data_IF_710906961174
#
_entry.id   IF_710906961174
#
_cell.length_a   1.000
_cell.length_b   1.000
_cell.length_c   1.000
_cell.angle_alpha   90.00
_cell.angle_beta   90.00
_cell.angle_gamma   90.00
#
_symmetry.space_group_name_H-M   'P 1'
#
loop_
_entity.id
_entity.type
_entity.pdbx_description
1 polymer ?
#
# COMPACT_ATOMS: atom_id res chain seq x y z
N UNK A 1 4.38 -5.37 21.51
CA UNK A 1 5.64 -5.14 20.40
C UNK A 1 6.24 -4.54 20.33
N UNK A 2 7.65 -4.75 19.70
CA UNK A 2 8.69 -3.81 19.31
C UNK A 2 8.62 -3.15 18.12
N UNK A 3 8.62 -1.88 18.17
CA UNK A 3 8.25 -1.58 16.63
C UNK A 3 9.61 -0.58 16.09
N UNK A 4 10.19 -1.38 15.20
CA UNK A 4 11.55 -1.13 14.54
C UNK A 4 10.80 0.51 13.74
N UNK A 5 10.00 0.39 13.28
CA UNK A 5 9.71 1.72 12.54
C UNK A 5 8.14 2.79 13.08
N UNK A 6 7.73 2.87 13.88
CA UNK A 6 6.65 3.64 13.85
C UNK A 6 5.27 2.85 13.18
N UNK A 7 4.70 1.60 13.22
CA UNK A 7 3.85 1.15 13.48
C UNK A 7 3.11 0.78 15.10
N UNK A 8 2.59 1.42 15.74
CA UNK A 8 1.96 1.43 16.86
C UNK A 8 1.46 0.05 17.15
N UNK A 9 1.96 -0.47 18.46
CA UNK A 9 1.71 -1.53 19.03
C UNK A 9 0.22 -2.00 18.93
N UNK A 10 -0.48 -0.75 19.39
CA UNK A 10 -2.19 -1.01 19.26
C UNK A 10 -2.84 -0.92 17.99
N UNK A 11 -1.80 -1.00 16.48
CA UNK A 11 -3.01 -0.61 15.68
C UNK A 11 -2.91 -2.37 15.05
N UNK A 12 -2.44 -3.16 15.90
CA UNK A 12 -1.79 -5.06 15.59
C UNK A 12 -2.84 -5.51 16.24
N UNK A 13 -4.19 -5.88 15.93
CA UNK A 13 -4.73 -7.08 16.95
C UNK A 13 -4.70 -8.25 16.34
N UNK A 14 -4.93 -8.73 17.46
CA UNK A 14 -4.98 -10.59 17.33
C UNK A 14 -6.25 -11.08 16.84
N UNK A 15 -6.94 -11.53 15.51
CA UNK A 15 -8.22 -11.44 15.43
C UNK A 15 -8.62 -13.29 15.35
N UNK A 16 -7.92 -14.07 15.24
CA UNK A 16 -8.02 -15.16 15.50
C UNK A 16 -6.41 -15.71 16.00
N UNK A 17 -6.50 -16.82 17.07
CA UNK A 17 -7.42 -17.11 17.54
C UNK A 17 -8.33 -15.80 18.50
N UNK A 18 -9.09 -16.38 18.50
CA UNK A 18 -10.38 -15.11 19.78
C UNK A 18 -9.90 -14.93 20.91
N UNK A 19 -9.97 -13.25 21.55
CA UNK A 19 -9.00 -13.46 22.66
C UNK A 19 -9.48 -14.23 23.58
N UNK A 20 -10.83 -15.03 23.87
CA UNK A 20 -11.03 -16.21 24.95
C UNK A 20 -10.12 -17.66 24.92
N UNK A 21 -9.17 -17.49 23.57
CA UNK A 21 -8.67 -18.52 23.12
C UNK A 21 -7.19 -18.60 22.85
N UNK A 22 -6.84 -16.70 23.67
CA UNK A 22 -5.86 -16.29 23.74
C UNK A 22 -4.67 -16.74 24.44
N UNK A 23 -4.01 -17.76 24.98
CA UNK A 23 -3.17 -17.65 26.42
C UNK A 23 -1.79 -16.82 26.18
N UNK A 24 -1.25 -16.17 27.47
CA UNK A 24 -0.56 -15.61 27.21
C UNK A 24 0.30 -15.81 26.61
N UNK A 25 1.31 -17.71 26.56
CA UNK A 25 1.80 -18.31 25.80
C UNK A 25 1.68 -18.34 24.02
N UNK A 26 0.63 -18.71 23.68
CA UNK A 26 0.02 -17.99 22.51
C UNK A 26 0.12 -16.40 21.81
N UNK A 27 0.22 -15.45 22.38
CA UNK A 27 0.31 -14.30 22.35
C UNK A 27 1.36 -13.97 22.29
N UNK A 28 2.39 -14.29 23.52
CA UNK A 28 4.25 -14.15 22.94
C UNK A 28 4.48 -14.84 21.87
N UNK A 29 3.67 -15.55 21.56
CA UNK A 29 4.59 -16.37 20.39
C UNK A 29 4.08 -15.97 19.19
N UNK A 30 2.86 -15.10 18.76
CA UNK A 30 2.06 -14.61 18.10
C UNK A 30 3.23 -13.24 17.60
N UNK A 31 3.60 -12.73 18.62
CA UNK A 31 4.69 -11.28 19.33
C UNK A 31 5.83 -11.67 18.47
N UNK A 32 6.39 -12.29 18.76
CA UNK A 32 8.13 -12.96 18.64
C UNK A 32 7.99 -13.01 17.12
N UNK A 33 7.12 -14.02 16.75
CA UNK A 33 6.75 -14.53 15.31
C UNK A 33 6.87 -13.46 14.27
N UNK A 34 6.06 -12.39 14.80
CA UNK A 34 5.60 -10.76 13.71
C UNK A 34 6.98 -10.14 14.18
N UNK A 35 7.07 -9.83 14.83
CA UNK A 35 8.78 -9.13 15.50
C UNK A 35 9.67 -9.53 14.67
N UNK A 36 9.89 -10.99 14.56
CA UNK A 36 10.58 -11.45 13.50
C UNK A 36 10.64 -10.91 12.20
N UNK A 37 9.47 -10.67 11.39
CA UNK A 37 9.45 -10.38 10.12
C UNK A 37 9.89 -9.21 10.04
N UNK A 38 9.13 -8.13 11.20
CA UNK A 38 9.53 -6.83 11.43
C UNK A 38 11.01 -6.83 10.84
N UNK A 39 11.78 -7.44 12.07
CA UNK A 39 13.57 -7.18 12.31
C UNK A 39 13.72 -7.29 11.12
N UNK A 40 13.44 -8.39 10.20
CA UNK A 40 13.83 -8.88 8.58
C UNK A 40 14.09 -7.77 7.53
N UNK A 41 12.57 -7.15 7.41
CA UNK A 41 12.06 -5.82 6.64
C UNK A 41 12.78 -4.99 6.97
N UNK A 42 12.93 -4.58 7.94
CA UNK A 42 13.42 -3.02 8.52
C UNK A 42 14.95 -3.49 8.82
N UNK A 43 15.59 -4.52 8.61
CA UNK A 43 16.80 -4.87 8.97
C UNK A 43 17.97 -3.39 8.03
N UNK A 44 18.76 -2.89 8.85
CA UNK A 44 19.28 -2.43 8.05
C UNK A 44 20.88 -2.83 7.54
N UNK A 45 21.08 -4.33 7.82
CA UNK A 45 21.83 -4.82 7.05
C UNK A 45 21.04 -5.58 6.19
N UNK A 46 21.26 -5.38 5.02
CA UNK A 46 21.39 -5.90 3.23
C UNK A 46 21.13 -7.32 3.10
N UNK A 47 22.14 -8.17 3.24
CA UNK A 47 21.63 -9.62 3.78
C UNK A 47 20.44 -9.83 4.53
N UNK A 48 20.06 -9.50 5.35
CA UNK A 48 18.64 -9.65 6.69
C UNK A 48 17.88 -9.18 5.63
N UNK A 49 17.77 -8.05 5.37
CA UNK A 49 16.42 -7.55 4.70
C UNK A 49 16.17 -8.03 3.30
N UNK A 50 16.97 -9.22 2.69
CA UNK A 50 17.38 -9.40 1.09
C UNK A 50 16.63 -10.95 1.94
N UNK A 51 16.68 -11.24 2.49
CA UNK A 51 15.73 -12.93 3.41
C UNK A 51 14.29 -12.59 3.71
N UNK A 52 13.86 -11.29 3.46
CA UNK A 52 12.16 -11.13 3.27
C UNK A 52 11.18 -12.39 3.07
N UNK A 53 11.74 -12.70 1.74
CA UNK A 53 11.15 -13.66 0.86
C UNK A 53 10.47 -15.36 1.62
N UNK A 54 11.30 -15.49 2.74
CA UNK A 54 11.55 -16.87 3.68
C UNK A 54 10.61 -16.27 4.60
N UNK A 55 10.03 -14.99 5.15
CA UNK A 55 8.96 -15.00 5.86
C UNK A 55 7.73 -14.34 5.46
N UNK A 56 7.44 -13.72 4.35
CA UNK A 56 6.25 -13.21 3.95
C UNK A 56 6.05 -13.94 2.57
N UNK A 57 5.05 -14.17 2.17
CA UNK A 57 4.37 -14.42 0.64
C UNK A 57 4.54 -13.70 -0.30
N UNK A 58 5.55 -13.54 -1.23
CA UNK A 58 5.96 -12.33 -2.23
C UNK A 58 4.57 -12.02 -2.83
N UNK A 59 3.85 -13.08 -3.45
CA UNK A 59 2.76 -13.17 -4.33
C UNK A 59 1.30 -12.35 -4.02
N UNK A 60 1.27 -12.54 -2.49
CA UNK A 60 0.45 -11.96 -1.88
C UNK A 60 0.38 -10.76 -1.45
N UNK A 61 1.48 -10.16 -1.29
CA UNK A 61 2.21 -8.78 -0.98
C UNK A 61 1.76 -7.76 -2.45
N UNK A 62 2.60 -8.35 -3.39
CA UNK A 62 2.52 -7.97 -5.09
C UNK A 62 0.95 -7.55 -5.12
N UNK A 63 0.36 -8.91 -4.94
CA UNK A 63 -1.31 -8.55 -5.64
C UNK A 63 -2.12 -7.42 -4.53
N UNK A 64 -1.92 -7.66 -3.07
CA UNK A 64 -2.35 -6.66 -2.40
C UNK A 64 -2.04 -5.09 -2.55
N UNK A 65 -0.60 -4.96 -2.85
CA UNK A 65 -0.05 -3.62 -3.32
C UNK A 65 -0.83 -3.22 -4.66
N UNK A 66 -0.87 -3.98 -5.28
CA UNK A 66 -1.30 -3.70 -6.67
C UNK A 66 -2.80 -3.52 -7.15
N UNK A 67 -3.71 -4.30 -6.42
CA UNK A 67 -5.61 -3.98 -6.26
C UNK A 67 -5.71 -2.74 -5.37
N UNK A 68 -4.76 -2.32 -3.95
CA UNK A 68 -5.50 -1.05 -3.31
C UNK A 68 -4.53 0.11 -3.91
N UNK A 69 -3.44 0.20 -5.01
CA UNK A 69 -2.99 1.29 -5.34
C UNK A 69 -4.14 1.29 -6.69
N UNK A 70 -4.15 0.25 -7.14
CA UNK A 70 -5.18 0.53 -8.65
C UNK A 70 -6.22 1.56 -8.40
N UNK A 71 -6.95 1.09 -7.31
CA UNK A 71 -8.47 1.43 -6.80
C UNK A 71 -8.21 2.75 -5.91
N UNK A 72 -6.79 3.38 -5.71
CA UNK A 72 -6.50 4.50 -4.89
C UNK A 72 -7.44 3.92 -3.16
N UNK A 73 -6.96 2.77 -2.90
CA UNK A 73 -7.75 2.05 -2.05
C UNK A 73 -6.48 3.05 -0.49
N UNK A 74 -7.07 4.02 0.25
CA UNK A 74 -5.77 5.20 0.91
C UNK A 74 -6.06 4.30 1.87
N UNK A 75 -6.97 3.59 2.69
CA UNK A 75 -6.78 3.35 4.28
C UNK A 75 -5.85 1.93 4.09
N UNK A 76 -6.18 0.95 2.90
CA UNK A 76 -5.23 0.04 2.97
C UNK A 76 -3.84 0.28 3.53
N UNK A 77 -3.19 -0.76 4.09
CA UNK A 77 -1.65 -0.72 4.42
C UNK A 77 -1.22 -0.16 6.20
N UNK A 78 -2.51 0.80 6.34
CA UNK A 78 -2.44 1.48 7.85
C UNK A 78 -3.55 0.53 8.35
N UNK A 79 -5.03 0.78 7.58
CA UNK A 79 -5.96 0.64 8.03
C UNK A 79 -6.57 -0.45 7.34
N UNK A 80 -7.31 -0.73 8.31
CA UNK A 80 -8.56 -1.97 7.19
C UNK A 80 -7.79 -2.92 6.64
N UNK A 81 -6.57 -3.35 7.53
CA UNK A 81 -5.74 -4.46 6.80
C UNK A 81 -5.55 -5.97 7.50
N UNK A 82 -5.76 -6.48 6.81
CA UNK A 82 -5.57 -8.16 7.70
C UNK A 82 -4.70 -8.75 7.19
N UNK A 83 -3.89 -9.99 8.02
CA UNK A 83 -2.17 -10.22 7.35
C UNK A 83 -3.28 -12.08 8.36
N UNK A 84 -2.35 -12.58 7.64
CA UNK A 84 -3.00 -14.25 8.26
C UNK A 84 -0.99 -15.03 8.14
N UNK A 85 -1.06 -15.84 9.05
CA UNK A 85 -0.20 -17.27 8.71
C UNK A 85 -0.50 -17.79 9.74
N UNK A 86 -0.29 -19.59 8.82
CA UNK A 86 -0.19 -20.70 9.52
C UNK A 86 1.11 -21.11 10.05
N UNK A 87 1.09 -21.86 11.24
CA UNK A 87 2.49 -21.71 12.22
C UNK A 87 3.47 -22.57 11.31
N UNK A 88 4.10 -21.79 11.10
CA UNK A 88 5.40 -22.72 10.13
C UNK A 88 5.88 -22.08 8.68
N UNK A 89 4.30 -21.09 8.49
CA UNK A 89 4.53 -20.80 7.03
C UNK A 89 4.82 -19.51 6.95
N UNK A 90 5.00 -18.73 5.85
CA UNK A 90 5.08 -17.43 5.71
C UNK A 90 3.83 -16.45 6.07
N UNK A 91 3.79 -15.41 5.98
CA UNK A 91 3.09 -14.16 6.23
C UNK A 91 2.35 -13.88 5.11
N UNK A 92 1.34 -14.38 5.42
CA UNK A 92 0.57 -13.41 3.96
C UNK A 92 -0.43 -12.06 4.34
N UNK A 93 -1.05 -11.30 3.45
CA UNK A 93 -1.04 -9.89 3.71
C UNK A 93 -2.60 -10.74 2.72
N UNK A 94 -4.09 -9.80 3.32
CA UNK A 94 -5.21 -9.54 2.80
C UNK A 94 -6.18 -10.73 3.79
N UNK A 95 -7.28 -11.15 3.22
CA UNK A 95 -7.80 -10.23 2.32
C UNK A 95 -8.30 -8.58 1.79
N UNK A 96 -8.59 -8.52 0.98
CA UNK A 96 -8.71 -6.81 0.58
C UNK A 96 -10.01 -6.80 1.28
N UNK A 97 -10.08 -5.69 1.73
CA UNK A 97 -11.30 -4.94 2.73
C UNK A 97 -11.84 -3.38 2.77
N UNK A 98 -12.73 -2.90 2.60
CA UNK A 98 -13.11 -1.69 2.90
C UNK A 98 -12.63 -0.81 1.84
N UNK A 99 -13.28 -0.66 0.62
CA UNK A 99 -12.91 -0.03 -0.63
C UNK A 99 -14.06 1.18 -0.39
N UNK A 100 -14.60 1.85 1.01
CA UNK A 100 -15.48 2.89 0.51
C UNK A 100 -14.78 4.28 0.35
N UNK A 101 -13.24 4.45 0.88
CA UNK A 101 -12.53 5.62 0.58
C UNK A 101 -11.57 5.64 -0.73
N UNK A 102 -12.06 4.07 -1.87
CA UNK A 102 -11.20 4.19 -2.92
C UNK A 102 -11.58 5.18 -4.07
N UNK A 103 -11.09 5.27 -4.99
CA UNK A 103 -11.50 5.38 -6.11
C UNK A 103 -11.54 6.97 -6.29
N UNK A 104 -10.59 7.87 -5.26
CA UNK A 104 -10.71 9.29 -5.17
C UNK A 104 -12.13 9.77 -3.96
N UNK A 105 -12.56 9.04 -3.85
CA UNK A 105 -13.58 9.20 -2.37
C UNK A 105 -12.80 9.17 -1.14
N UNK A 106 -11.98 10.02 -1.17
CA UNK A 106 -10.45 9.95 0.23
C UNK A 106 -11.34 11.21 0.62
N UNK A 107 -11.69 11.17 2.17
CA UNK A 107 -12.97 12.47 3.09
C UNK A 107 -11.62 13.72 3.35
N UNK A 108 -10.33 13.25 3.27
CA UNK A 108 -9.42 14.52 3.93
C UNK A 108 -8.63 15.35 3.04
N UNK A 109 -8.29 14.68 1.69
CA UNK A 109 -7.80 15.34 0.23
C UNK A 109 -8.44 14.69 -1.26
N UNK A 110 -8.11 14.94 -2.15
CA UNK A 110 -8.14 14.14 -3.18
C UNK A 110 -6.53 14.10 -3.41
N UNK A 111 -7.14 12.84 -4.06
CA UNK A 111 -6.26 11.54 -4.33
C UNK A 111 -5.57 11.81 -5.41
N UNK A 112 -4.17 12.38 -5.68
CA UNK A 112 -3.21 12.35 -6.93
C UNK A 112 -3.34 11.16 -7.75
N UNK A 113 -3.99 11.01 -9.06
CA UNK A 113 -3.86 9.71 -9.92
C UNK A 113 -2.57 9.63 -10.96
N UNK A 114 -1.74 10.74 -10.34
CA UNK A 114 -0.26 10.73 -11.35
C UNK A 114 1.00 10.17 -10.57
N UNK A 115 0.39 9.59 -9.51
CA UNK A 115 1.39 9.08 -8.24
C UNK A 115 1.62 7.75 -7.45
N UNK A 116 2.05 7.01 -7.16
CA UNK A 116 1.97 5.94 -5.94
C UNK A 116 1.62 6.53 -4.65
N UNK A 117 0.76 5.52 -3.86
CA UNK A 117 0.54 6.09 -2.92
C UNK A 117 0.98 5.18 -1.75
N UNK A 118 0.81 3.72 -2.50
CA UNK A 118 0.78 2.72 -1.65
C UNK A 118 2.33 2.27 -0.97
N UNK A 119 3.32 2.71 -1.82
CA UNK A 119 5.04 2.68 -1.58
C UNK A 119 5.42 3.08 -0.28
N UNK A 120 4.35 4.24 0.60
CA UNK A 120 4.77 4.88 1.42
C UNK A 120 4.33 3.86 2.54
N UNK A 121 3.35 3.05 2.55
CA UNK A 121 2.53 2.13 3.48
C UNK A 121 3.43 1.31 4.45
N UNK A 122 3.39 1.06 5.34
CA UNK A 122 3.54 0.31 6.28
C UNK A 122 4.56 -1.04 6.02
N UNK A 123 5.59 -1.83 6.00
CA UNK A 123 5.94 -3.03 6.06
C UNK A 123 6.42 -2.80 3.60
N UNK A 124 5.66 -2.02 3.14
CA UNK A 124 5.42 -1.53 1.80
C UNK A 124 6.87 -0.12 1.57
N UNK A 125 6.92 0.53 2.51
CA UNK A 125 7.57 1.46 2.68
C UNK A 125 9.12 0.70 2.28
N UNK A 126 9.38 0.01 3.10
CA UNK A 126 10.91 -0.80 2.66
C UNK A 126 10.53 -1.95 1.80
N UNK A 127 10.24 -2.72 1.34
CA UNK A 127 9.76 -3.77 0.18
C UNK A 127 9.82 -2.78 -1.23
N UNK A 128 9.49 -1.71 -1.23
CA UNK A 128 9.35 -0.98 -2.27
C UNK A 128 11.44 -0.61 -2.93
N UNK A 129 12.17 -1.16 -1.69
CA UNK A 129 13.42 0.02 -1.92
C UNK A 129 14.09 -1.63 -2.53
N UNK A 130 13.49 -2.23 -2.48
CA UNK A 130 13.93 -3.35 -3.19
C UNK A 130 13.66 -3.46 -4.76
N UNK A 131 14.43 -3.80 -5.68
CA UNK A 131 14.60 -3.94 -7.29
C UNK A 131 13.54 -5.33 -7.22
N UNK A 132 13.79 -6.22 -6.48
CA UNK A 132 13.56 -7.60 -7.25
C UNK A 132 12.11 -7.62 -6.24
N UNK A 133 11.43 -7.04 -5.73
CA UNK A 133 9.71 -7.12 -5.31
C UNK A 133 9.23 -5.59 -6.13
N UNK A 134 10.11 -4.33 -6.59
CA UNK A 134 9.26 -3.77 -7.54
C UNK A 134 9.02 -4.53 -8.85
N UNK A 135 10.63 -5.38 -9.14
CA UNK A 135 10.07 -5.82 -10.47
C UNK A 135 9.03 -6.91 -10.75
N UNK A 136 8.82 -7.84 -9.63
CA UNK A 136 7.35 -8.65 -8.86
C UNK A 136 6.33 -7.63 -9.35
N UNK A 137 6.16 -6.77 -8.41
CA UNK A 137 4.87 -5.81 -9.21
C UNK A 137 5.03 -4.66 -10.89
N UNK A 138 5.88 -4.62 -11.76
CA UNK A 138 5.58 -4.41 -12.59
C UNK A 138 5.45 -5.51 -13.52
N UNK A 139 5.97 -6.82 -13.38
CA UNK A 139 5.59 -7.71 -13.90
C UNK A 139 4.01 -8.48 -14.02
N UNK A 140 3.54 -8.36 -12.66
CA UNK A 140 2.47 -8.93 -12.70
C UNK A 140 1.06 -7.87 -13.19
N UNK A 141 1.72 -6.40 -12.84
CA UNK A 141 0.80 -4.94 -13.10
C UNK A 141 0.54 -5.47 -14.63
N UNK A 142 1.59 -5.60 -15.00
CA UNK A 142 1.50 -5.70 -16.93
C UNK A 142 0.89 -6.76 -17.34
N UNK A 143 0.93 -8.09 -16.09
CA UNK A 143 -0.48 -8.76 -16.92
C UNK A 143 -1.50 -8.78 -16.49
N UNK A 144 -1.93 -8.08 -15.16
CA UNK A 144 -3.21 -7.96 -14.54
C UNK A 144 -3.66 -7.15 -16.02
N UNK A 145 -3.01 -5.72 -16.58
CA UNK A 145 -3.76 -4.61 -17.72
C UNK A 145 -4.13 -5.57 -18.76
N UNK A 146 -3.75 -6.60 -18.89
CA UNK A 146 -3.95 -7.22 -20.20
C UNK A 146 -5.43 -8.15 -19.76
N UNK A 147 -5.64 -8.07 -18.36
CA UNK A 147 -7.05 -8.80 -18.63
C UNK A 147 -7.34 -8.23 -17.07
N UNK A 148 -7.59 -8.94 -15.93
CA UNK A 148 -8.78 -8.47 -15.02
C UNK A 148 -8.67 -6.55 -14.57
N UNK A 149 -7.45 -6.32 -14.94
CA UNK A 149 -7.22 -4.57 -14.80
C UNK A 149 -7.57 -4.13 -15.82
N UNK A 150 -7.55 -4.67 -17.23
CA UNK A 150 -7.73 -3.83 -18.21
C UNK A 150 -8.89 -3.23 -18.25
N UNK A 151 -8.41 -1.89 -18.93
CA UNK A 151 -9.65 -0.74 -18.10
C UNK A 151 -11.18 -1.38 -19.06
N UNK A 152 -11.05 -1.94 -20.06
CA UNK A 152 -12.43 -2.69 -20.62
C UNK A 152 -13.24 -3.34 -19.69
N UNK A 153 -12.17 -4.62 -19.44
CA UNK A 153 -12.84 -5.51 -18.04
C UNK A 153 -13.58 -4.58 -16.83
N UNK A 154 -12.60 -3.98 -16.62
CA UNK A 154 -13.48 -3.14 -15.42
C UNK A 154 -14.21 -2.21 -15.49
N UNK A 155 -14.74 -1.33 -16.46
CA UNK A 155 -15.79 -0.41 -16.92
C UNK A 155 -17.03 -1.41 -17.28
N UNK A 156 -16.66 -2.42 -17.78
CA UNK A 156 -17.88 -3.70 -17.77
C UNK A 156 -18.38 -4.59 -16.78
N UNK A 157 -17.47 -4.72 -15.84
CA UNK A 157 -17.78 -4.71 -14.88
C UNK A 157 -18.32 -3.89 -13.90
N UNK A 158 -17.91 -2.45 -13.52
CA UNK A 158 -19.02 -1.66 -13.39
C UNK A 158 -20.21 -1.38 -14.46
N UNK A 159 -20.26 -1.54 -15.52
CA UNK A 159 -22.01 -1.55 -15.80
C UNK A 159 -22.98 -2.42 -15.54
N UNK A 160 -22.50 -3.44 -15.84
CA UNK A 160 -23.24 -4.70 -15.59
C UNK A 160 -23.69 -4.73 -13.79
N UNK A 161 -22.62 -4.05 -12.94
CA UNK A 161 -23.03 -3.68 -11.23
C UNK A 161 -24.17 -2.65 -11.15
N UNK A 162 -23.86 -1.48 -11.79
CA UNK A 162 -24.56 -0.36 -12.22
C UNK A 162 -26.32 -1.15 -12.85
N UNK A 163 -26.07 -1.79 -13.69
CA UNK A 163 -27.40 -2.43 -14.44
C UNK A 163 -28.19 -3.40 -13.33
N UNK A 164 -27.45 -3.58 -12.68
CA UNK A 164 -27.82 -4.98 -11.83
C UNK A 164 -28.57 -4.61 -10.35
N UNK A 165 -27.76 -3.59 -10.11
CA UNK A 165 -27.94 -2.70 -8.82
C UNK A 165 -29.38 -1.49 -9.14
N UNK A 166 -30.15 -1.23 -10.62
CA UNK A 166 -30.94 -0.44 -10.67
C UNK A 166 -32.22 -0.22 -10.19
N UNK A 167 -32.76 -1.06 -9.31
CA UNK A 167 -34.01 -1.23 -8.50
C UNK A 167 -33.42 -1.04 -7.44
N UNK A 168 -32.15 -1.29 -6.78
CA UNK A 168 -31.82 -0.89 -5.73
C UNK A 168 -31.88 0.30 -5.12
N UNK A 169 -31.03 0.89 -6.20
CA UNK A 169 -30.75 2.27 -6.60
C UNK A 169 -32.21 3.24 -6.49
N UNK A 170 -32.93 2.80 -7.08
CA UNK A 170 -34.22 3.85 -7.03
C UNK A 170 -35.12 3.75 -5.73
N UNK A 171 -34.80 2.74 -5.23
CA UNK A 171 -35.29 1.87 -3.74
C UNK A 171 -34.57 2.99 -3.07
N UNK A 172 -33.13 3.15 -2.98
CA UNK A 172 -32.54 3.82 -2.01
C UNK A 172 -32.47 5.63 -1.90
N UNK A 173 -32.70 5.94 -3.59
CA UNK A 173 -32.95 7.62 -3.93
C UNK A 173 -34.64 7.78 -3.07
N UNK A 174 -35.29 6.97 -3.30
CA UNK A 174 -36.70 7.12 -3.08
C UNK A 174 -36.39 7.29 -1.29
N UNK A 175 -36.06 6.67 -0.57
CA UNK A 175 -36.05 6.50 0.68
C UNK A 175 -34.92 7.50 1.62
N UNK A 176 -34.01 8.42 1.14
CA UNK A 176 -33.21 8.91 1.13
C UNK A 176 -32.79 10.30 0.30
N UNK A 177 -33.78 10.55 -0.58
CA UNK A 177 -33.89 11.94 -1.54
C UNK A 177 -33.25 12.91 -0.45
N UNK A 178 -34.71 13.37 0.47
CA UNK A 178 -34.65 14.86 0.95
C UNK A 178 -32.84 14.75 2.35
N UNK A 179 -32.37 13.48 2.55
CA UNK A 179 -31.40 13.51 3.49
C UNK A 179 -30.20 13.51 2.31
N UNK A 180 -30.00 13.63 1.32
CA UNK A 180 -28.91 13.61 0.17
C UNK A 180 -29.08 15.22 0.07
N UNK A 181 -30.25 15.82 -0.40
CA UNK A 181 -30.48 17.00 -0.92
C UNK A 181 -30.68 18.17 0.18
N UNK A 182 -30.71 17.93 1.50
CA UNK A 182 -31.12 18.61 2.29
C UNK A 182 -29.65 18.85 3.14
N UNK A 183 -28.52 17.68 2.71
CA UNK A 183 -27.37 17.75 3.35
C UNK A 183 -27.14 17.15 4.59
N UNK A 184 -28.53 16.48 5.20
CA UNK A 184 -28.64 15.59 6.25
C UNK A 184 -27.59 14.53 6.57
N UNK A 185 -27.17 13.91 5.81
CA UNK A 185 -26.46 12.31 5.40
C UNK A 185 -24.80 13.61 5.74
N UNK A 186 -24.84 15.03 5.99
CA UNK A 186 -23.75 15.73 6.13
C UNK A 186 -23.87 15.52 7.86
N UNK A 187 -23.07 14.66 8.35
CA UNK A 187 -22.18 14.69 9.45
C UNK A 187 -21.48 15.69 9.62
N UNK A 188 -20.87 16.61 10.85
CA UNK A 188 -19.80 17.62 10.76
C UNK A 188 -18.81 16.90 10.52
N UNK A 189 -18.51 16.41 10.45
CA UNK A 189 -17.32 15.04 10.04
C UNK A 189 -17.36 14.54 8.82
N UNK A 190 -18.71 14.84 7.90
CA UNK A 190 -18.96 14.42 6.62
C UNK A 190 -18.19 14.91 5.49
N UNK A 191 -17.46 15.07 5.52
CA UNK A 191 -16.27 16.05 3.99
C UNK A 191 -17.01 15.23 2.67
N UNK A 192 -17.05 13.65 2.51
CA UNK A 192 -17.69 13.47 1.53
C UNK A 192 -18.32 14.04 0.98
N UNK A 193 -19.44 14.57 1.43
CA UNK A 193 -20.80 15.39 0.57
C UNK A 193 -20.53 16.83 0.28
N UNK A 194 -19.11 17.53 0.64
CA UNK A 194 -19.47 18.88 0.39
C UNK A 194 -18.18 19.14 -0.74
N UNK A 195 -18.57 20.35 -1.27
CA UNK A 195 -16.89 21.07 -2.15
C UNK A 195 -16.20 21.08 -0.91
N UNK A 196 -14.93 21.25 -1.40
CA UNK A 196 -13.72 21.42 -1.17
C UNK A 196 -12.67 22.48 -1.82
N UNK A 197 -11.90 22.92 -1.47
CA UNK A 197 -10.82 23.94 -2.04
C UNK A 197 -9.44 23.39 -1.85
N UNK A 198 -9.00 22.37 -2.97
CA UNK A 198 -7.25 22.18 -2.68
C UNK A 198 -7.02 23.44 -3.64
N UNK A 199 -5.57 23.95 -3.97
CA UNK A 199 -4.70 24.51 -4.44
C UNK A 199 -5.43 25.83 -5.63
N UNK A 200 -6.36 26.41 -4.65
CA UNK A 200 -7.51 27.57 -5.08
C UNK A 200 -8.59 26.85 -6.78
N UNK A 201 -8.72 26.00 -6.48
CA UNK A 201 -9.70 24.48 -7.38
C UNK A 201 -10.56 24.20 -6.35
N UNK A 202 -11.88 24.57 -6.87
CA UNK A 202 -13.16 23.47 -6.30
C UNK A 202 -13.08 22.33 -6.51
N UNK A 203 -13.18 21.83 -5.92
CA UNK A 203 -13.74 20.02 -6.19
C UNK A 203 -14.96 19.70 -5.99
N UNK A 204 -15.65 19.71 -6.34
CA UNK A 204 -17.15 19.39 -6.46
C UNK A 204 -17.47 17.73 -6.17
N UNK A 205 -18.54 17.79 -5.46
CA UNK A 205 -19.00 16.61 -5.20
C UNK A 205 -20.65 16.81 -5.50
N UNK A 206 -21.17 15.40 -6.03
CA UNK A 206 -22.40 15.49 -7.02
C UNK A 206 -23.50 14.26 -6.25
N UNK A 207 -23.56 14.38 -5.27
CA UNK A 207 -24.24 13.98 -4.33
C UNK A 207 -25.45 13.29 -4.48
N UNK A 208 -26.20 14.36 -5.58
CA UNK A 208 -27.75 13.90 -6.77
C UNK A 208 -27.45 13.70 -7.74
N UNK A 209 -26.01 13.50 -8.04
CA UNK A 209 -25.46 13.25 -9.80
C UNK A 209 -24.99 11.94 -9.91
N UNK A 210 -25.54 10.72 -9.58
CA UNK A 210 -25.30 9.29 -9.31
C UNK A 210 -24.20 9.33 -11.06
N UNK A 211 -24.71 9.90 -11.92
CA UNK A 211 -23.85 9.45 -13.18
C UNK A 211 -22.62 10.28 -13.41
N UNK A 212 -22.71 11.27 -12.90
CA UNK A 212 -21.55 12.19 -12.67
C UNK A 212 -20.06 11.53 -11.74
N UNK A 213 -21.13 11.09 -10.45
CA UNK A 213 -19.97 10.05 -9.69
C UNK A 213 -19.39 9.38 -10.60
N UNK A 214 -19.96 8.06 -11.54
CA UNK A 214 -19.72 7.44 -12.07
C UNK A 214 -18.60 7.94 -13.56
N UNK A 215 -18.97 8.77 -14.06
CA UNK A 215 -17.57 9.26 -14.30
C UNK A 215 -16.81 9.76 -13.88
N UNK A 216 -16.60 10.38 -12.75
CA UNK A 216 -15.68 10.89 -11.57
C UNK A 216 -14.75 9.59 -11.56
N UNK A 217 -15.75 8.74 -10.78
CA UNK A 217 -14.87 7.22 -10.86
C UNK A 217 -14.07 6.59 -12.00
N UNK A 218 -14.70 6.33 -13.04
CA UNK A 218 -14.10 6.31 -14.54
C UNK A 218 -12.82 7.07 -14.89
N UNK A 219 -13.30 8.31 -14.57
CA UNK A 219 -11.84 9.46 -14.95
C UNK A 219 -10.46 9.08 -13.92
N UNK A 220 -10.94 8.97 -12.72
CA UNK A 220 -9.31 8.41 -12.26
C UNK A 220 -9.04 6.79 -12.38
N UNK A 221 -10.02 5.61 -12.56
CA UNK A 221 -9.59 4.35 -12.90
C UNK A 221 -8.52 4.39 -14.36
N UNK A 222 -9.22 5.31 -14.98
CA UNK A 222 -8.75 6.07 -16.51
C UNK A 222 -6.95 6.16 -16.73
N UNK A 223 -7.06 7.59 -15.84
CA UNK A 223 -5.94 8.04 -15.24
C UNK A 223 -4.98 7.27 -14.57
N UNK A 224 -5.00 7.14 -13.33
CA UNK A 224 -4.12 6.23 -12.22
C UNK A 224 -3.41 4.93 -12.72
N UNK A 225 -4.63 3.94 -13.76
CA UNK A 225 -4.33 2.52 -13.92
C UNK A 225 -2.73 2.86 -15.18
N UNK A 226 -2.91 3.97 -15.94
CA UNK A 226 -2.26 4.25 -17.10
C UNK A 226 -0.77 4.76 -16.65
N UNK A 227 -0.88 4.88 -15.18
CA UNK A 227 0.83 6.03 -14.59
C UNK A 227 0.76 4.84 -14.07
N UNK A 228 0.34 3.48 -13.12
CA UNK A 228 1.39 3.25 -12.46
C UNK A 228 2.26 1.96 -13.11
N UNK A 229 2.38 1.99 -14.18
CA UNK A 229 3.64 1.30 -14.83
C UNK A 229 4.55 1.63 -15.24
N UNK A 230 4.42 3.36 -15.26
CA UNK A 230 5.59 4.47 -15.16
C UNK A 230 6.02 4.62 -13.91
N UNK A 231 5.53 4.71 -13.25
CA UNK A 231 5.79 5.02 -11.56
C UNK A 231 6.41 4.29 -11.11
N UNK A 232 6.20 2.87 -10.97
CA UNK A 232 6.89 1.53 -10.94
C UNK A 232 8.00 1.67 -11.24
N UNK A 233 8.12 1.96 -12.98
CA UNK A 233 9.46 2.06 -13.40
C UNK A 233 10.49 2.97 -12.96
N UNK A 234 9.89 4.21 -12.79
CA UNK A 234 10.72 5.52 -11.71
C UNK A 234 10.82 4.89 -10.05
N UNK A 235 10.43 4.39 -9.71
CA UNK A 235 10.40 3.75 -8.17
C UNK A 235 11.55 2.48 -8.44
N UNK A 236 11.56 1.98 -9.91
CA UNK A 236 13.08 0.87 -9.96
C UNK A 236 14.04 1.75 -9.86
N UNK A 237 14.21 2.74 -10.76
CA UNK A 237 15.13 3.45 -11.21
C UNK A 237 15.65 4.40 -9.46
N UNK A 238 15.15 4.43 -9.19
CA UNK A 238 15.21 5.15 -7.43
C UNK A 238 16.05 3.99 -6.50
N UNK A 239 15.16 2.88 -6.79
CA UNK A 239 16.01 2.01 -5.78
C UNK A 239 17.33 1.48 -6.24
N UNK A 240 17.45 1.80 -7.57
CA UNK A 240 18.98 1.42 -8.25
C UNK A 240 20.05 2.58 -8.07
N UNK A 241 19.65 3.62 -8.24
CA UNK A 241 20.29 4.77 -7.55
C UNK A 241 20.60 4.75 -6.49
N UNK A 242 20.18 4.37 -5.34
CA UNK A 242 20.47 4.52 -3.85
C UNK A 242 20.86 3.35 -4.12
N UNK A 243 21.06 2.28 -4.56
CA UNK A 243 21.93 0.96 -4.73
C UNK A 243 23.64 1.44 -4.90
N UNK A 244 23.63 1.96 -5.98
CA UNK A 244 24.74 2.62 -6.21
C UNK A 244 25.42 2.93 -5.91
N UNK A 245 24.96 4.70 -4.94
CA UNK A 245 25.78 5.35 -4.54
C UNK A 245 26.08 4.32 -2.99
N UNK A 246 25.05 3.79 -2.45
CA UNK A 246 25.21 2.73 -1.56
C UNK A 246 26.80 2.16 -1.24
N UNK A 247 26.99 1.85 -2.59
CA UNK A 247 28.17 0.31 -2.65
C UNK A 247 29.18 1.67 -3.75
N UNK A 248 29.35 2.83 -3.90
CA UNK A 248 30.05 3.84 -3.89
C UNK A 248 30.96 4.39 -2.94
N UNK A 249 30.03 4.55 -2.01
CA UNK A 249 30.37 5.00 -0.54
C UNK A 249 30.80 3.83 0.35
N UNK A 250 30.97 2.76 0.30
CA UNK A 250 31.15 1.43 0.93
C UNK A 250 32.51 0.87 0.31
N UNK A 251 32.85 1.37 -0.99
CA UNK A 251 34.36 1.07 -1.65
C UNK A 251 35.01 2.02 -1.83
N UNK A 252 34.45 3.43 -1.49
CA UNK A 252 35.22 4.72 -0.44
C UNK A 252 35.65 4.64 0.49
N UNK A 253 35.00 4.09 1.83
CA UNK A 253 35.16 3.69 2.83
C UNK A 253 36.39 2.65 2.97
N UNK A 254 36.17 1.72 1.98
CA UNK A 254 36.89 0.38 1.96
C UNK A 254 38.27 1.08 1.82
N UNK A 255 38.54 1.55 0.44
CA UNK A 255 39.78 2.60 0.10
C UNK A 255 40.29 3.40 1.13
N UNK A 256 39.78 4.20 1.86
CA UNK A 256 40.04 4.91 3.19
C UNK A 256 40.81 4.18 4.30
N UNK A 257 40.28 2.96 4.55
CA UNK A 257 40.72 1.88 5.31
C UNK A 257 42.23 1.21 4.71
N UNK A 258 41.86 1.13 3.58
CA UNK A 258 43.14 0.22 3.26
C UNK A 258 44.72 1.80 3.27
N UNK A 259 44.20 2.47 2.40
CA UNK A 259 45.01 4.03 3.18
C UNK A 259 45.88 4.06 4.43
N UNK A 260 44.90 3.93 5.45
CA UNK A 260 45.42 3.98 6.77
C UNK A 260 45.66 2.98 7.38
N UNK A 261 45.45 1.74 7.26
CA UNK A 261 45.79 0.49 8.03
C UNK A 261 46.63 -0.10 7.18
N UNK A 262 47.00 -0.28 6.17
CA UNK A 262 48.10 -0.94 5.30
C UNK A 262 49.21 -0.16 5.42
N UNK A 263 49.92 1.26 5.92
CA UNK A 263 50.59 1.60 6.51
C UNK A 263 50.97 1.48 7.70
N UNK A 264 50.27 1.46 8.31
CA UNK A 264 49.88 1.02 10.32
C UNK A 264 50.97 -0.33 10.35
N UNK A 265 50.65 -1.34 9.49
CA UNK A 265 50.81 -2.62 9.68
C UNK A 265 52.51 -2.62 8.80
N UNK A 266 52.64 -1.85 8.14
CA UNK A 266 54.01 -1.97 7.66
C UNK A 266 55.00 -1.31 8.21
N UNK A 267 54.61 -0.10 8.97
CA UNK A 267 55.51 0.36 10.10
C UNK A 267 55.67 -0.53 11.24
N UNK A 268 54.49 -1.34 11.91
CA UNK A 268 54.56 -2.00 13.07
C UNK A 268 55.60 -3.37 12.53
N UNK A 269 55.97 -3.49 11.55
CA UNK A 269 56.52 -4.79 11.31
C UNK A 269 58.51 -4.43 11.35
N UNK A 270 58.63 -3.05 11.58
CA UNK A 270 59.41 -2.67 10.84
C UNK A 270 60.43 -2.19 12.61
N UNK A 271 59.96 -2.10 13.96
CA UNK A 271 60.27 -2.01 15.13
C UNK A 271 60.06 -3.36 15.92
#
# INVERSE_FOLDING_TARGET
YGRLNGLSPEWIGVKYPAAVRLTDQTKRFIEQDFSKIEQVIYSTDESVFKAYDKYIDIDSFVDYFLINEFFGNYDAGEHSTYMYKNSGERLHIGPVWDFDQAMNNYFQDEMDPYTLAFQTKPLFDRLSMDKRFIDCLKERYAALRKDTLSEEHVFDVMDETVMYLKSARQREWYRWEADYLDGSFTNPHNYYLQDYVKDNVTVSRFNDQYEQELYTIRTYLHKHGNVIQIELTKLYDLAEYNTSLKNENELFLLIIMMLFLVPSILINRKA
#
